data_IF_908821557332
#
_entry.id   IF_908821557332
#
_cell.length_a   1.000
_cell.length_b   1.000
_cell.length_c   1.000
_cell.angle_alpha   90.00
_cell.angle_beta   90.00
_cell.angle_gamma   90.00
#
_symmetry.space_group_name_H-M   'P 1'
#
loop_
_entity.id
_entity.type
_entity.pdbx_description
1 polymer ?
#
# COMPACT_ATOMS: atom_id res chain seq x y z
N UNK A 1 -26.61 29.03 -22.11
CA UNK A 1 -26.82 27.67 -21.61
C UNK A 1 -25.86 27.31 -20.84
N UNK A 2 -26.24 26.98 -19.53
CA UNK A 2 -25.12 26.67 -18.80
C UNK A 2 -25.05 25.13 -18.85
N UNK A 3 -23.69 24.94 -18.75
CA UNK A 3 -23.11 23.58 -18.88
C UNK A 3 -23.24 23.07 -16.95
N UNK A 4 -23.83 22.43 -17.14
CA UNK A 4 -24.23 21.60 -16.02
C UNK A 4 -22.93 20.38 -15.94
N UNK A 5 -21.93 20.80 -14.95
CA UNK A 5 -21.33 19.02 -15.22
C UNK A 5 -21.85 18.00 -14.50
N UNK A 6 -22.24 17.39 -14.92
CA UNK A 6 -22.87 15.96 -14.37
C UNK A 6 -21.42 15.32 -13.24
N UNK A 7 -21.67 15.27 -12.13
CA UNK A 7 -20.75 15.01 -11.46
C UNK A 7 -20.92 13.32 -11.50
N UNK A 8 -20.13 12.53 -11.18
CA UNK A 8 -19.58 10.96 -11.54
C UNK A 8 -20.65 9.85 -11.07
N UNK A 9 -21.72 10.77 -9.96
CA UNK A 9 -22.63 9.98 -9.59
C UNK A 9 -23.27 9.66 -9.91
N UNK A 10 -23.80 10.12 -11.48
CA UNK A 10 -25.00 9.98 -12.33
C UNK A 10 -24.97 8.66 -13.40
N UNK A 11 -23.00 8.22 -13.51
CA UNK A 11 -22.53 7.10 -14.40
C UNK A 11 -23.13 5.85 -13.84
N UNK A 12 -23.54 5.90 -12.82
CA UNK A 12 -23.83 4.95 -12.13
C UNK A 12 -25.25 4.01 -12.44
N UNK A 13 -26.19 5.06 -12.25
CA UNK A 13 -27.68 5.11 -12.54
C UNK A 13 -27.80 5.19 -14.12
N UNK A 14 -26.85 5.75 -15.05
CA UNK A 14 -26.91 6.03 -16.59
C UNK A 14 -26.72 4.82 -16.94
N UNK A 15 -25.45 3.44 -16.51
CA UNK A 15 -24.92 2.28 -17.02
C UNK A 15 -25.95 1.05 -16.56
N UNK A 16 -26.33 1.26 -15.41
CA UNK A 16 -28.22 0.84 -15.14
C UNK A 16 -29.09 0.23 -16.63
N UNK A 17 -29.43 2.04 -16.80
CA UNK A 17 -30.25 1.99 -18.12
C UNK A 17 -29.75 1.00 -19.24
N UNK A 18 -28.78 1.31 -19.64
CA UNK A 18 -28.12 1.31 -21.05
C UNK A 18 -27.73 -0.21 -20.69
N UNK A 19 -27.49 -1.15 -19.77
CA UNK A 19 -27.22 -2.56 -19.48
C UNK A 19 -25.71 -2.95 -19.94
N UNK A 20 -24.92 -1.56 -19.54
CA UNK A 20 -23.03 -1.71 -19.00
C UNK A 20 -23.20 -2.17 -17.79
N UNK A 21 -22.53 -3.25 -17.61
CA UNK A 21 -21.77 -3.58 -16.57
C UNK A 21 -20.99 -2.60 -15.79
N UNK A 22 -20.54 -2.06 -14.61
CA UNK A 22 -20.27 -1.13 -14.04
C UNK A 22 -18.85 -1.91 -13.37
N UNK A 23 -17.77 -1.89 -13.18
CA UNK A 23 -16.83 -2.42 -12.56
C UNK A 23 -16.00 -1.64 -12.31
N UNK A 24 -15.25 -2.39 -10.95
CA UNK A 24 -14.01 -1.71 -10.18
C UNK A 24 -13.08 -2.61 -10.31
N UNK A 25 -11.59 -2.67 -10.58
CA UNK A 25 -10.63 -3.63 -9.96
C UNK A 25 -9.75 -3.14 -9.23
N UNK A 26 -9.58 -3.77 -8.67
CA UNK A 26 -8.18 -3.13 -7.65
C UNK A 26 -7.15 -4.39 -7.83
N UNK A 27 -5.47 -3.99 -8.09
CA UNK A 27 -4.38 -4.40 -8.52
C UNK A 27 -3.81 -4.32 -7.23
N UNK A 28 -3.05 -5.70 -6.52
CA UNK A 28 -1.79 -5.42 -5.74
C UNK A 28 -0.40 -4.97 -7.47
N UNK A 29 0.01 -4.68 -6.46
CA UNK A 29 1.57 -4.13 -7.30
C UNK A 29 2.51 -5.63 -7.44
N UNK A 30 3.15 -5.86 -6.20
CA UNK A 30 4.38 -6.38 -6.25
C UNK A 30 4.17 -8.08 -6.85
N UNK A 31 4.74 -8.77 -7.31
CA UNK A 31 4.11 -9.41 -8.00
C UNK A 31 2.88 -9.89 -8.88
N UNK A 32 1.92 -9.08 -8.99
CA UNK A 32 0.36 -9.12 -9.35
C UNK A 32 0.77 -7.79 -11.12
N UNK A 33 0.81 -6.53 -10.56
CA UNK A 33 0.73 -5.81 -11.89
C UNK A 33 2.71 -5.53 -12.01
N UNK A 34 3.41 -6.04 -11.33
CA UNK A 34 4.86 -5.53 -11.42
C UNK A 34 5.28 -7.37 -11.18
N UNK A 35 5.95 -7.63 -12.70
CA UNK A 35 6.93 -8.79 -12.60
C UNK A 35 7.51 -9.04 -11.61
N UNK A 36 7.56 -10.45 -10.51
CA UNK A 36 8.25 -10.83 -9.28
C UNK A 36 9.54 -11.35 -10.34
N UNK A 37 9.99 -10.90 -11.19
CA UNK A 37 11.49 -11.37 -11.40
C UNK A 37 12.37 -10.21 -11.32
N UNK A 38 13.84 -10.57 -12.44
CA UNK A 38 14.87 -9.61 -11.78
C UNK A 38 14.62 -8.85 -13.07
N UNK A 39 13.75 -8.45 -13.97
CA UNK A 39 13.47 -7.40 -14.58
C UNK A 39 12.07 -6.38 -14.28
N UNK A 40 11.81 -6.81 -13.63
CA UNK A 40 10.72 -6.00 -12.52
C UNK A 40 9.69 -4.79 -13.61
N UNK A 41 9.35 -5.52 -14.33
CA UNK A 41 8.81 -4.41 -15.36
C UNK A 41 6.76 -4.80 -15.51
N UNK A 42 6.70 -3.89 -15.63
CA UNK A 42 4.98 -3.74 -16.29
C UNK A 42 4.89 -4.63 -17.49
N UNK A 43 3.57 -5.27 -17.85
CA UNK A 43 3.86 -6.04 -19.04
C UNK A 43 2.95 -4.33 -20.14
N UNK A 44 3.51 -4.63 -21.38
CA UNK A 44 2.51 -3.52 -22.19
C UNK A 44 0.99 -3.90 -22.29
N UNK A 45 0.93 -5.35 -22.41
CA UNK A 45 -0.45 -6.35 -22.26
C UNK A 45 -0.91 -5.48 -21.12
N UNK A 46 -0.79 -5.55 -20.10
CA UNK A 46 -1.53 -4.96 -18.64
C UNK A 46 -2.29 -3.66 -18.95
N UNK A 47 -1.37 -2.64 -18.91
CA UNK A 47 -1.25 -1.65 -19.08
C UNK A 47 -2.11 -1.03 -20.37
N UNK A 48 -2.88 -1.84 -21.33
CA UNK A 48 -3.39 -1.68 -22.33
C UNK A 48 -4.47 -2.29 -21.77
N UNK A 49 -4.62 -3.13 -21.72
CA UNK A 49 -6.13 -4.10 -20.77
C UNK A 49 -6.73 -2.67 -19.65
N UNK A 50 -5.73 -2.67 -18.93
CA UNK A 50 -6.23 -1.45 -18.09
C UNK A 50 -6.71 0.06 -18.69
N UNK A 51 -6.11 0.66 -19.70
CA UNK A 51 -6.62 1.58 -20.50
C UNK A 51 -7.92 0.85 -21.24
N UNK A 52 -8.49 0.13 -21.75
CA UNK A 52 -9.54 -0.41 -22.37
C UNK A 52 -10.37 -0.82 -21.41
N UNK A 53 -10.14 -1.13 -20.14
CA UNK A 53 -11.41 -1.19 -19.48
C UNK A 53 -11.68 -0.17 -18.85
N UNK A 54 -11.32 1.17 -18.59
CA UNK A 54 -11.59 2.47 -18.57
C UNK A 54 -11.88 3.33 -19.54
N UNK A 55 -11.51 2.83 -20.83
CA UNK A 55 -12.17 3.55 -22.29
C UNK A 55 -14.07 2.59 -22.01
N UNK A 56 -14.21 1.51 -21.62
CA UNK A 56 -15.64 0.78 -21.36
C UNK A 56 -15.73 1.32 -20.07
N UNK A 57 -15.44 2.38 -19.40
CA UNK A 57 -16.25 3.35 -18.53
C UNK A 57 -16.19 2.35 -16.92
N UNK A 58 -15.13 1.75 -16.80
CA UNK A 58 -14.58 0.86 -15.48
C UNK A 58 -13.43 1.78 -14.52
N UNK A 59 -13.75 1.36 -13.54
CA UNK A 59 -12.62 1.93 -12.65
C UNK A 59 -11.68 1.30 -12.28
N UNK A 60 -10.29 1.30 -12.83
CA UNK A 60 -9.05 0.60 -12.37
C UNK A 60 -8.33 1.52 -11.04
N UNK A 61 -8.17 0.71 -10.09
CA UNK A 61 -7.20 1.01 -8.45
C UNK A 61 -6.10 0.35 -8.50
N UNK A 62 -4.99 0.46 -8.02
CA UNK A 62 -4.13 -0.29 -7.19
C UNK A 62 -4.00 0.09 -5.73
N UNK A 63 -3.87 -1.13 -5.70
CA UNK A 63 -4.33 -1.51 -3.52
C UNK A 63 -3.00 -2.52 -2.84
N UNK A 64 -2.26 -1.31 -2.69
CA UNK A 64 -0.63 -1.90 -1.88
C UNK A 64 -0.62 -1.59 -0.73
N UNK A 65 0.50 -2.41 -0.42
CA UNK A 65 1.12 -1.93 0.80
C UNK A 65 2.31 -0.87 0.95
N UNK A 66 2.35 -0.59 -0.30
CA UNK A 66 3.36 0.30 -0.47
C UNK A 66 3.01 2.08 0.07
N UNK A 67 3.59 3.00 0.78
CA UNK A 67 3.18 3.79 1.23
C UNK A 67 3.11 5.24 -0.17
N UNK A 68 2.28 6.25 -0.26
CA UNK A 68 2.29 6.59 -1.55
C UNK A 68 3.38 7.43 -1.96
N UNK A 69 4.99 7.43 -1.43
CA UNK A 69 5.80 8.15 -1.69
C UNK A 69 6.79 6.90 -2.34
N UNK A 70 6.02 5.56 -1.86
CA UNK A 70 6.74 4.59 -2.49
C UNK A 70 5.94 4.10 -3.80
N UNK A 71 5.11 4.48 -4.49
CA UNK A 71 4.59 4.21 -5.40
C UNK A 71 5.34 5.32 -6.29
N UNK A 72 5.98 4.38 -7.70
CA UNK A 72 6.98 5.00 -8.58
C UNK A 72 6.52 5.76 -9.83
N UNK A 73 6.72 6.57 -10.38
CA UNK A 73 6.22 7.53 -11.12
C UNK A 73 5.94 6.72 -12.25
N UNK A 74 6.32 5.72 -12.92
CA UNK A 74 6.48 5.06 -14.17
C UNK A 74 4.60 4.15 -13.62
N UNK A 75 4.57 3.74 -12.47
CA UNK A 75 2.95 3.35 -12.04
C UNK A 75 2.15 4.15 -12.49
N UNK A 76 2.12 5.74 -11.97
CA UNK A 76 1.36 6.73 -11.53
C UNK A 76 0.96 6.71 -13.00
N UNK A 77 1.99 6.81 -14.05
CA UNK A 77 1.93 7.21 -15.47
C UNK A 77 0.75 6.14 -16.20
N UNK A 78 0.79 5.32 -15.63
CA UNK A 78 -0.31 4.38 -16.79
C UNK A 78 -2.15 4.96 -16.18
N UNK A 79 -1.75 5.83 -15.09
CA UNK A 79 -3.03 6.54 -15.12
C UNK A 79 -4.33 5.70 -14.62
N UNK A 80 -4.59 4.77 -13.47
CA UNK A 80 -5.52 4.84 -12.41
C UNK A 80 -6.51 5.90 -12.26
N UNK A 81 -7.43 5.42 -11.83
CA UNK A 81 -8.35 6.47 -11.64
C UNK A 81 -8.22 6.62 -9.60
N UNK A 82 -7.38 5.63 -9.15
CA UNK A 82 -6.75 5.97 -7.73
C UNK A 82 -6.27 4.84 -7.42
N UNK A 83 -5.53 4.96 -6.07
CA UNK A 83 -5.04 4.52 -4.98
C UNK A 83 -4.97 4.47 -3.84
N UNK A 84 -4.87 3.05 -3.05
CA UNK A 84 -5.21 2.77 -1.85
C UNK A 84 -3.97 2.52 -1.60
N UNK A 85 -3.03 2.88 -0.66
CA UNK A 85 -2.09 3.01 -0.18
C UNK A 85 -1.29 3.15 0.90
N UNK A 86 -0.09 2.17 2.00
CA UNK A 86 0.14 1.79 3.35
C UNK A 86 -0.74 1.17 3.44
N UNK A 87 -1.54 -0.25 3.08
CA UNK A 87 -2.78 -1.06 3.25
C UNK A 87 -3.88 -0.21 4.03
N UNK A 88 -4.41 0.64 3.00
CA UNK A 88 -5.54 1.49 3.46
C UNK A 88 -5.39 2.59 4.20
N UNK A 89 -4.50 3.19 4.77
CA UNK A 89 -4.19 4.39 5.58
C UNK A 89 -4.41 5.73 4.79
N UNK A 90 -3.80 5.47 3.44
CA UNK A 90 -3.76 6.76 2.27
C UNK A 90 -4.56 6.04 0.95
N UNK A 91 -5.63 6.78 0.88
CA UNK A 91 -6.59 6.98 -0.48
C UNK A 91 -6.59 8.12 -1.12
N UNK A 92 -6.49 7.82 -2.77
CA UNK A 92 -6.60 8.97 -3.04
C UNK A 92 -7.58 8.30 -4.79
N UNK A 93 -8.35 9.25 -5.07
CA UNK A 93 -9.21 8.93 -6.14
C UNK A 93 -9.29 10.18 -7.00
N UNK A 94 -9.11 10.03 -8.13
CA UNK A 94 -9.09 10.95 -9.31
C UNK A 94 -7.92 12.13 -8.86
N UNK A 95 -6.88 11.93 -8.26
CA UNK A 95 -5.90 13.20 -7.99
C UNK A 95 -6.90 13.09 -6.56
N UNK A 96 -7.48 12.89 -6.04
CA UNK A 96 -7.56 13.68 -4.61
C UNK A 96 -7.61 12.83 -3.67
N UNK A 97 -7.16 13.41 -2.58
CA UNK A 97 -6.97 12.75 -1.33
C UNK A 97 -8.32 12.35 -0.54
N UNK A 98 -8.86 11.52 -0.41
CA UNK A 98 -10.62 11.11 -0.07
C UNK A 98 -10.49 10.66 1.27
N UNK A 99 -9.25 10.08 1.67
CA UNK A 99 -8.94 9.31 2.90
C UNK A 99 -7.26 9.46 3.68
N UNK A 100 -7.04 10.11 4.75
CA UNK A 100 -5.79 9.94 5.34
C UNK A 100 -5.46 9.53 6.65
N UNK A 101 -5.07 8.36 7.33
CA UNK A 101 -4.82 8.63 8.57
C UNK A 101 -3.08 8.93 9.10
N UNK A 102 -3.50 9.43 10.34
CA UNK A 102 -2.05 9.98 10.54
C UNK A 102 -2.28 10.02 11.92
N UNK A 103 -1.16 8.89 12.51
CA UNK A 103 -0.80 8.63 13.84
C UNK A 103 -0.44 9.65 14.55
N UNK A 104 -0.78 9.44 16.16
CA UNK A 104 -0.24 10.86 17.01
C UNK A 104 0.91 10.81 16.96
N UNK A 105 1.95 11.45 16.71
CA UNK A 105 3.36 11.95 16.64
C UNK A 105 3.77 11.92 18.37
N UNK A 106 2.98 12.05 19.21
CA UNK A 106 3.94 10.70 20.99
C UNK A 106 4.21 9.83 20.25
N UNK A 107 2.87 8.92 19.60
CA UNK A 107 3.16 7.51 19.51
C UNK A 107 4.20 6.99 18.36
N UNK A 108 4.35 7.87 17.36
CA UNK A 108 5.53 7.47 16.47
C UNK A 108 6.62 7.93 17.31
N UNK A 109 6.75 9.34 18.16
CA UNK A 109 7.85 8.82 19.08
C UNK A 109 8.40 7.59 20.19
N UNK A 110 7.22 7.36 20.60
CA UNK A 110 7.52 6.22 21.85
C UNK A 110 7.48 4.85 20.72
N UNK A 111 6.93 5.13 19.47
CA UNK A 111 7.67 3.72 18.61
C UNK A 111 9.34 3.54 18.40
N UNK A 112 9.97 4.94 17.78
CA UNK A 112 11.04 5.07 17.48
C UNK A 112 12.21 4.58 18.70
N UNK A 113 11.67 5.67 19.78
CA UNK A 113 12.31 5.27 21.30
C UNK A 113 12.39 3.41 20.97
N UNK A 114 11.66 2.89 20.89
CA UNK A 114 11.16 1.24 21.59
C UNK A 114 12.28 0.90 20.72
N UNK A 115 12.02 1.16 19.14
CA UNK A 115 12.60 0.26 18.35
C UNK A 115 14.23 0.58 18.59
N UNK A 116 14.93 2.04 18.62
CA UNK A 116 15.87 2.18 19.38
C UNK A 116 16.59 2.05 20.20
N UNK A 117 15.69 1.53 21.60
CA UNK A 117 16.31 1.04 22.79
C UNK A 117 15.92 -0.70 22.48
N UNK A 118 15.62 -1.42 21.94
CA UNK A 118 15.50 -2.97 21.23
C UNK A 118 16.80 -3.32 20.68
N UNK A 119 17.85 -2.01 20.09
CA UNK A 119 18.73 -2.48 19.10
C UNK A 119 18.61 -2.50 17.44
N UNK A 120 17.48 -1.93 17.32
CA UNK A 120 17.21 -2.51 15.86
C UNK A 120 17.36 -1.54 15.02
N UNK A 121 17.25 -1.44 13.84
CA UNK A 121 17.59 -0.35 12.45
C UNK A 121 16.38 -0.22 11.69
N UNK A 122 15.84 1.01 11.62
CA UNK A 122 14.44 1.12 11.45
C UNK A 122 14.57 2.04 9.84
N UNK A 123 13.88 1.81 9.12
CA UNK A 123 12.95 2.65 8.03
C UNK A 123 11.61 3.43 8.36
N UNK A 124 11.43 4.19 8.60
CA UNK A 124 9.78 4.71 8.37
C UNK A 124 9.41 5.66 7.34
N UNK A 125 8.29 5.04 6.99
CA UNK A 125 7.84 5.03 5.75
C UNK A 125 6.57 6.16 6.06
N UNK A 126 6.10 7.61 5.39
CA UNK A 126 5.17 8.17 5.58
C UNK A 126 4.82 8.30 4.16
N UNK A 127 3.71 9.56 4.14
CA UNK A 127 2.70 9.60 2.91
C UNK A 127 3.83 10.74 2.23
N UNK A 128 4.55 11.72 3.13
CA UNK A 128 5.33 12.48 2.55
C UNK A 128 7.01 12.59 2.61
N UNK A 129 7.54 11.51 3.66
CA UNK A 129 8.75 11.59 3.50
C UNK A 129 8.95 9.93 3.79
N UNK A 130 10.87 9.71 3.73
CA UNK A 130 11.35 8.51 4.53
C UNK A 130 12.38 9.23 5.53
N UNK A 131 11.91 8.57 7.00
CA UNK A 131 12.72 8.80 8.04
C UNK A 131 13.56 7.87 8.31
N UNK A 132 15.10 8.08 8.60
CA UNK A 132 15.88 7.32 8.95
C UNK A 132 16.08 7.84 11.01
N UNK A 133 16.21 6.50 11.54
CA UNK A 133 16.94 6.44 12.93
C UNK A 133 18.49 6.90 13.19
N UNK A 134 19.27 7.91 12.80
CA UNK A 134 21.07 8.10 12.73
C UNK A 134 21.63 7.45 14.53
N UNK A 135 20.49 7.31 15.49
CA UNK A 135 21.02 6.27 16.43
C UNK A 135 21.54 5.00 16.33
N UNK A 136 20.80 4.66 15.58
CA UNK A 136 20.65 3.22 14.85
C UNK A 136 21.75 2.64 14.50
N UNK A 137 22.17 0.88 14.30
CA UNK A 137 23.39 0.46 13.76
C UNK A 137 22.99 0.48 12.42
N UNK A 138 24.04 0.20 11.50
CA UNK A 138 23.74 -0.19 10.02
C UNK A 138 23.93 -1.57 9.81
N UNK A 139 22.71 -1.92 9.96
CA UNK A 139 22.35 -3.40 9.73
C UNK A 139 22.47 -3.47 7.88
N UNK A 140 23.12 -4.53 7.48
CA UNK A 140 23.13 -4.67 5.93
C UNK A 140 21.97 -4.85 5.21
N UNK A 141 20.65 -5.67 5.58
CA UNK A 141 19.75 -5.64 5.20
C UNK A 141 19.12 -3.95 4.72
N UNK A 142 19.16 -2.93 6.21
CA UNK A 142 19.17 -1.71 6.35
C UNK A 142 20.35 -1.10 4.78
N UNK A 143 20.93 -1.25 4.72
CA UNK A 143 22.08 -0.30 3.73
C UNK A 143 21.44 -1.01 2.43
N UNK A 144 21.06 -1.60 2.40
CA UNK A 144 21.06 -2.37 0.99
C UNK A 144 19.85 -1.62 0.40
N UNK A 145 18.85 -1.66 1.25
CA UNK A 145 17.40 -1.04 1.09
C UNK A 145 17.96 0.40 0.67
N UNK A 146 18.42 0.82 1.35
CA UNK A 146 18.63 2.57 1.77
C UNK A 146 19.30 2.95 0.59
N UNK A 147 20.75 2.05 0.16
CA UNK A 147 21.41 2.50 -1.10
C UNK A 147 20.34 2.32 -2.55
N UNK A 148 19.67 1.44 -2.09
CA UNK A 148 18.55 1.19 -3.66
C UNK A 148 17.19 2.08 -3.52
N UNK A 149 17.09 3.02 -2.70
CA UNK A 149 16.56 3.99 -2.50
C UNK A 149 16.99 5.29 -2.90
N UNK A 150 17.71 5.49 -2.52
CA UNK A 150 18.92 7.09 -2.88
C UNK A 150 18.96 6.77 -4.55
N UNK A 151 19.79 5.48 -5.19
CA UNK A 151 19.59 5.06 -6.46
C UNK A 151 18.25 5.19 -7.05
N UNK A 152 17.10 5.28 -6.81
CA UNK A 152 15.22 5.72 -7.42
C UNK A 152 15.26 7.11 -6.90
N UNK A 153 16.62 7.85 -6.58
CA UNK A 153 15.87 9.57 -6.04
C UNK A 153 15.64 9.68 -4.61
N UNK A 154 15.34 8.63 -3.76
CA UNK A 154 14.27 8.97 -2.84
C UNK A 154 15.40 9.90 -1.37
N UNK A 155 14.69 11.00 -0.99
CA UNK A 155 15.14 11.37 0.19
C UNK A 155 15.53 10.49 0.89
N UNK A 156 16.57 9.96 1.91
CA UNK A 156 16.72 9.45 3.33
C UNK A 156 17.15 10.18 4.25
N UNK A 157 17.55 11.61 4.06
CA UNK A 157 18.23 12.38 4.78
C UNK A 157 17.51 12.78 6.53
N UNK A 158 15.70 12.87 6.03
CA UNK A 158 15.10 13.16 7.73
C UNK A 158 15.52 12.49 8.61
N UNK A 159 15.33 12.39 9.27
CA UNK A 159 15.79 11.58 10.74
C UNK A 159 14.57 11.64 11.85
N UNK A 160 14.37 10.72 13.01
CA UNK A 160 13.75 10.54 13.46
C UNK A 160 13.55 11.92 14.33
N UNK A 161 14.67 12.48 14.37
CA UNK A 161 14.56 14.03 15.94
C UNK A 161 14.06 14.99 14.66
N UNK A 162 13.61 14.81 13.53
CA UNK A 162 13.00 16.02 13.04
C UNK A 162 11.95 16.64 13.70
N UNK A 163 11.46 17.43 13.68
CA UNK A 163 9.73 18.24 14.21
C UNK A 163 8.72 17.74 13.70
N UNK A 164 8.41 17.25 12.64
CA UNK A 164 7.38 16.70 11.88
C UNK A 164 7.57 15.04 11.75
N UNK A 165 8.93 14.63 12.85
CA UNK A 165 8.34 13.26 12.07
C UNK A 165 7.11 12.44 12.70
N UNK A 166 6.59 11.84 11.05
CA UNK A 166 5.39 10.90 11.32
C UNK A 166 5.88 9.49 10.53
N UNK A 167 4.61 8.81 10.44
CA UNK A 167 5.18 7.33 9.65
C UNK A 167 3.57 7.23 9.45
N UNK A 168 3.44 6.13 8.34
CA UNK A 168 2.45 5.50 8.53
C UNK A 168 2.84 3.86 8.82
N UNK A 169 4.00 3.61 8.47
CA UNK A 169 4.27 2.36 8.28
C UNK A 169 5.98 2.37 8.70
N UNK A 170 6.16 1.55 9.09
CA UNK A 170 7.71 1.22 8.87
C UNK A 170 8.47 -0.23 8.62
N UNK A 171 9.73 -0.42 8.19
CA UNK A 171 10.43 -1.81 8.32
C UNK A 171 11.37 -1.54 9.23
N UNK A 172 11.77 -2.91 9.94
CA UNK A 172 12.88 -2.93 10.72
C UNK A 172 13.53 -4.42 10.66
N UNK A 173 15.09 -3.87 10.75
CA UNK A 173 15.76 -4.91 10.33
C UNK A 173 16.72 -5.35 12.16
N UNK A 174 16.88 -6.48 12.26
CA UNK A 174 17.18 -6.84 13.96
C UNK A 174 17.91 -8.30 13.61
N UNK A 175 19.30 -8.75 14.94
CA UNK A 175 20.29 -9.47 14.97
C UNK A 175 20.17 -10.25 16.05
N UNK A 176 21.23 -10.78 16.12
CA UNK A 176 21.21 -11.67 17.95
C UNK A 176 21.51 -10.94 18.73
N UNK A 177 22.00 -9.13 18.73
CA UNK A 177 21.58 -8.26 19.50
C UNK A 177 20.85 -7.48 20.07
N UNK A 178 19.63 -7.56 19.06
CA UNK A 178 18.09 -6.74 19.30
C UNK A 178 17.18 -7.53 19.95
N UNK A 179 16.65 -7.19 21.38
CA UNK A 179 15.57 -7.52 21.45
C UNK A 179 14.15 -7.88 21.33
N UNK A 180 14.24 -8.30 20.60
CA UNK A 180 12.91 -8.80 19.54
C UNK A 180 12.03 -9.09 20.25
N UNK A 181 11.65 -9.85 21.19
CA UNK A 181 11.09 -10.50 22.12
C UNK A 181 10.17 -8.89 22.97
N UNK A 182 10.91 -8.74 23.43
CA UNK A 182 10.60 -6.97 24.10
C UNK A 182 9.95 -6.23 22.92
N UNK A 183 10.61 -6.22 21.93
CA UNK A 183 9.92 -5.48 20.63
C UNK A 183 8.43 -6.03 20.57
N UNK A 184 8.45 -7.24 19.57
CA UNK A 184 7.28 -7.58 19.23
C UNK A 184 6.05 -7.42 20.74
N UNK A 185 6.34 -8.10 22.00
CA UNK A 185 5.26 -7.70 22.75
C UNK A 185 4.71 -6.12 22.65
N UNK A 186 5.79 -5.44 22.81
CA UNK A 186 5.43 -3.91 23.06
C UNK A 186 4.49 -3.29 21.87
N UNK A 187 5.15 -3.50 20.64
CA UNK A 187 4.60 -3.10 19.43
C UNK A 187 3.31 -3.70 19.18
N UNK A 188 3.11 -4.90 19.51
CA UNK A 188 1.34 -5.88 19.22
C UNK A 188 0.50 -5.17 20.21
N UNK A 189 0.94 -4.36 20.55
CA UNK A 189 -0.45 -3.27 20.87
C UNK A 189 -1.09 -2.36 20.12
N UNK A 190 -0.53 -1.72 18.92
CA UNK A 190 -0.90 -0.75 18.14
C UNK A 190 -0.53 -1.43 16.57
N UNK A 191 -0.07 -2.40 16.41
CA UNK A 191 0.52 -2.80 15.46
C UNK A 191 0.55 -4.17 14.89
N UNK A 192 0.60 -4.38 13.62
CA UNK A 192 0.90 -6.22 13.16
C UNK A 192 2.06 -6.19 12.76
N UNK A 193 2.69 -7.24 13.58
CA UNK A 193 4.59 -7.86 13.49
C UNK A 193 4.12 -8.61 12.41
N UNK A 194 4.93 -8.39 10.90
CA UNK A 194 5.17 -9.68 9.88
C UNK A 194 6.38 -9.60 9.81
N UNK A 195 6.55 -10.92 10.06
CA UNK A 195 8.23 -11.43 9.71
C UNK A 195 8.19 -11.38 8.20
N UNK A 196 9.27 -10.86 7.37
CA UNK A 196 9.40 -10.73 6.01
C UNK A 196 10.87 -11.61 5.54
N UNK A 197 11.53 -11.80 6.82
CA UNK A 197 12.69 -13.17 6.22
C UNK A 197 13.38 -12.78 7.49
N UNK A 198 14.81 -13.46 7.51
CA UNK A 198 15.35 -13.26 8.54
C UNK A 198 16.19 -12.32 8.62
N UNK A 199 15.79 -11.69 10.22
CA UNK A 199 16.31 -10.29 10.59
C UNK A 199 15.47 -9.12 10.10
N UNK A 200 14.35 -9.24 9.64
CA UNK A 200 13.49 -8.25 9.02
C UNK A 200 11.99 -8.47 9.16
N UNK A 201 11.46 -7.44 9.29
CA UNK A 201 10.19 -7.37 9.81
C UNK A 201 9.79 -6.22 9.58
N UNK A 202 8.64 -5.86 8.96
CA UNK A 202 7.37 -5.26 8.41
C UNK A 202 6.37 -4.67 9.95
N UNK A 203 5.92 -3.76 9.86
CA UNK A 203 4.82 -3.18 11.05
C UNK A 203 4.36 -2.37 10.14
N UNK A 204 2.73 -2.80 10.40
CA UNK A 204 1.87 -1.88 9.61
C UNK A 204 0.45 -1.97 10.99
N UNK A 205 -0.27 -0.69 10.67
CA UNK A 205 -0.99 -0.05 12.09
C UNK A 205 -2.38 -1.14 12.11
N UNK A 206 -3.04 -1.85 13.27
CA UNK A 206 -3.46 -1.93 13.32
C UNK A 206 -5.20 -1.44 12.95
N UNK A 207 -6.15 -2.42 12.69
CA UNK A 207 -7.38 -2.44 12.38
C UNK A 207 -7.24 -1.48 10.55
N UNK A 208 -5.98 -0.98 9.70
CA UNK A 208 -6.08 -1.23 8.34
C UNK A 208 -5.67 -2.57 7.57
N UNK A 209 -5.82 -2.50 6.68
CA UNK A 209 -5.45 -3.45 5.70
C UNK A 209 -6.38 -3.51 4.07
N UNK A 210 -5.63 -3.46 3.43
CA UNK A 210 -6.10 -3.33 1.83
C UNK A 210 -7.84 -3.65 1.36
N UNK A 211 -8.08 -4.53 2.45
CA UNK A 211 -9.24 -4.92 2.46
C UNK A 211 -9.94 -4.01 3.30
N UNK A 212 -10.25 -3.13 4.13
CA UNK A 212 -10.76 -1.88 4.54
C UNK A 212 -10.38 -0.11 4.05
N UNK A 213 -9.02 -0.48 2.84
CA UNK A 213 -8.83 0.38 1.78
C UNK A 213 -10.20 0.05 0.89
N UNK A 214 -10.44 -0.68 0.26
CA UNK A 214 -11.84 -0.99 -0.40
C UNK A 214 -12.46 -1.06 -0.48
N UNK A 215 -13.40 -1.23 1.29
CA UNK A 215 -14.68 -0.20 1.49
C UNK A 215 -14.82 0.87 1.31
N UNK A 216 -13.98 1.83 1.78
CA UNK A 216 -13.69 3.05 1.84
C UNK A 216 -14.06 3.75 0.25
N UNK A 217 -13.37 2.91 -0.82
CA UNK A 217 -13.13 3.41 -2.08
C UNK A 217 -15.07 3.21 -2.75
N UNK A 218 -15.52 1.98 -2.49
CA UNK A 218 -16.77 1.31 -2.68
C UNK A 218 -17.46 2.67 -1.80
N UNK A 219 -17.66 2.66 -0.61
CA UNK A 219 -18.82 3.70 -0.17
C UNK A 219 -17.94 5.35 -0.87
N UNK A 220 -17.17 5.74 -1.10
CA UNK A 220 -17.18 6.84 -1.56
C UNK A 220 -17.15 7.00 -2.87
N UNK A 221 -17.56 5.94 -3.81
CA UNK A 221 -18.22 5.77 -5.13
C UNK A 221 -19.46 5.58 -5.56
N UNK A 222 -19.85 5.10 -4.30
CA UNK A 222 -21.41 4.48 -3.91
C UNK A 222 -21.60 3.09 -4.67
N UNK A 223 -20.82 2.21 -5.00
CA UNK A 223 -20.64 1.02 -5.84
C UNK A 223 -20.43 -0.23 -5.23
N UNK A 224 -21.66 -1.02 -5.21
CA UNK A 224 -21.69 -1.82 -4.63
C UNK A 224 -20.80 -2.81 -4.99
N UNK A 225 -20.17 -3.86 -3.83
CA UNK A 225 -19.76 -4.63 -3.55
C UNK A 225 -19.22 -6.03 -4.79
N UNK A 226 -20.73 -6.29 -5.38
CA UNK A 226 -20.80 -7.08 -6.34
C UNK A 226 -19.82 -6.72 -7.59
N UNK A 227 -19.49 -5.31 -7.91
CA UNK A 227 -19.70 -4.93 -9.02
C UNK A 227 -17.18 -4.53 -8.60
N UNK A 228 -16.96 -5.08 -7.59
CA UNK A 228 -15.76 -5.24 -7.05
C UNK A 228 -15.26 -6.37 -7.46
N UNK A 229 -13.43 -6.67 -8.09
CA UNK A 229 -12.83 -7.69 -8.36
C UNK A 229 -11.66 -7.10 -7.55
N UNK A 230 -10.53 -7.92 -7.01
CA UNK A 230 -9.46 -7.46 -6.46
C UNK A 230 -8.30 -8.92 -7.12
N UNK A 231 -7.43 -8.34 -7.34
CA UNK A 231 -6.46 -9.16 -8.20
C UNK A 231 -4.71 -9.38 -6.92
N UNK A 232 -4.80 -10.41 -6.53
CA UNK A 232 -2.94 -10.41 -5.89
C UNK A 232 -2.38 -11.80 -6.41
N UNK A 233 -1.28 -11.52 -5.35
CA UNK A 233 -0.65 -12.96 -5.35
C UNK A 233 -0.22 -13.60 -4.04
N UNK A 234 0.22 -12.27 -3.17
CA UNK A 234 0.37 -13.13 -1.10
C UNK A 234 -0.36 -12.63 -0.35
N UNK A 235 0.05 -13.27 0.77
CA UNK A 235 -0.86 -13.43 1.60
C UNK A 235 -1.00 -11.97 2.32
N UNK A 236 -0.78 -10.97 1.98
CA UNK A 236 -1.11 -9.77 2.36
C UNK A 236 -2.15 -9.13 1.54
N UNK A 237 -2.37 -9.87 0.52
CA UNK A 237 -3.17 -9.51 -0.31
C UNK A 237 -4.69 -10.28 -0.10
N UNK A 238 -4.74 -11.22 1.21
CA UNK A 238 -5.59 -11.94 1.38
C UNK A 238 -6.39 -10.92 2.15
N UNK A 239 -6.95 -10.00 3.16
CA UNK A 239 -7.83 -9.17 3.54
C UNK A 239 -8.67 -8.55 1.96
N UNK A 240 -7.85 -7.91 0.70
CA UNK A 240 -8.20 -7.09 -0.13
C UNK A 240 -9.26 -8.73 -1.17
N UNK A 241 -8.95 -9.69 -1.30
CA UNK A 241 -9.00 -10.61 -1.58
C UNK A 241 -10.53 -11.54 -0.97
N UNK A 242 -10.66 -11.12 0.23
CA UNK A 242 -11.86 -12.00 1.25
C UNK A 242 -12.44 -10.33 0.98
N UNK A 243 -12.54 -9.35 0.96
CA UNK A 243 -12.92 -8.01 0.94
C UNK A 243 -14.36 -8.05 -0.09
N UNK A 244 -13.86 -8.34 -1.22
CA UNK A 244 -14.95 -8.68 -2.50
C UNK A 244 -15.12 -10.15 -3.18
N UNK A 245 -16.40 -10.46 -3.82
CA UNK A 245 -17.10 -11.59 -4.00
C UNK A 245 -16.07 -11.72 -5.53
N UNK A 246 -16.00 -11.16 -6.06
CA UNK A 246 -14.69 -11.09 -7.41
C UNK A 246 -13.29 -10.87 -7.22
N UNK A 247 -13.09 -12.26 -6.49
CA UNK A 247 -11.22 -12.28 -6.31
C UNK A 247 -10.74 -13.14 -7.35
N UNK A 248 -9.61 -13.05 -7.36
CA UNK A 248 -8.55 -13.51 -8.59
C UNK A 248 -6.93 -13.64 -7.93
N UNK A 249 -6.54 -15.09 -7.94
CA UNK A 249 -5.30 -15.13 -7.37
C UNK A 249 -4.20 -15.81 -8.79
N UNK A 250 -3.43 -14.28 -8.56
CA UNK A 250 -2.22 -14.74 -9.75
C UNK A 250 -1.89 -16.26 -9.97
N UNK A 251 -1.08 -16.36 -11.28
CA UNK A 251 -0.74 -17.76 -11.13
C UNK A 251 0.69 -17.97 -10.20
N UNK A 252 1.52 -16.95 -10.22
CA UNK A 252 2.76 -17.00 -9.47
C UNK A 252 2.12 -17.35 -7.74
N UNK A 253 1.13 -16.47 -7.72
CA UNK A 253 0.44 -16.45 -6.22
C UNK A 253 0.95 -18.34 -5.20
N UNK A 254 1.25 -17.66 -4.05
CA UNK A 254 1.71 -18.86 -2.69
C UNK A 254 0.49 -19.91 -2.57
N UNK A 255 1.50 -21.54 -2.70
CA UNK A 255 0.19 -22.22 -2.58
C UNK A 255 -0.82 -21.91 -1.37
N UNK A 256 -0.54 -21.51 -0.35
CA UNK A 256 -1.31 -21.13 0.58
C UNK A 256 -2.85 -19.91 0.39
N UNK A 257 -2.03 -18.97 -0.48
CA UNK A 257 -2.93 -17.96 -1.04
C UNK A 257 -4.12 -18.94 -1.76
N UNK A 258 -3.36 -19.51 -2.39
CA UNK A 258 -4.70 -20.62 -3.68
C UNK A 258 -5.67 -21.64 -3.17
N UNK A 259 -5.47 -21.28 -1.49
CA UNK A 259 -6.54 -22.47 -0.98
C UNK A 259 -7.36 -21.90 0.07
N UNK A 260 -7.00 -20.46 0.04
CA UNK A 260 -7.49 -20.01 1.12
C UNK A 260 -8.88 -19.37 0.24
#
# INVERSE_FOLDING_TARGET
>A
IKYVRLEKSFCSIYNILIGVIFMIVFFDLDGTLISDDEAYIIPDSAVNAIHKAQENGHLMYVDTGRTVMNVEQRIRDIGFDGYVCGCGMYIECGGKVIYQHTLPTKLCRNVANLVYECNMTPMYEHSKSFYCDKRSRNLDGFVKLKRRFEMQGKDLSPDVSDNDFAFDKFLAWYDEKSDIERFKREIEKDFDFIVRGDGFCEMTVKGFSKGTGIEKVLEYHNIPINSAYAIGDSMNDLPMLNAVPNSIVMGNGSDELKKS
#
